data_IF_169308592088
#
_entry.id   IF_169308592088
#
_cell.length_a   1.000
_cell.length_b   1.000
_cell.length_c   1.000
_cell.angle_alpha   90.00
_cell.angle_beta   90.00
_cell.angle_gamma   90.00
#
_symmetry.space_group_name_H-M   'P 1'
#
loop_
_entity.id
_entity.type
_entity.pdbx_description
1 polymer ?
#
# COMPACT_ATOMS: atom_id res chain seq x y z
N UNK A 1 2.99 -11.18 15.74
CA UNK A 1 2.02 -12.26 15.95
C UNK A 1 1.17 -13.00 15.00
N UNK A 2 0.88 -14.06 15.17
CA UNK A 2 0.18 -14.88 13.82
C UNK A 2 -1.36 -14.90 14.71
N UNK A 3 -2.61 -15.11 14.27
CA UNK A 3 -4.06 -15.17 14.87
C UNK A 3 -4.10 -15.96 15.99
N UNK A 4 -4.87 -14.70 16.92
CA UNK A 4 -5.21 -15.48 18.05
C UNK A 4 -6.69 -16.14 17.56
N UNK A 5 -6.35 -17.78 18.38
CA UNK A 5 -7.53 -18.83 18.23
C UNK A 5 -8.28 -19.04 19.70
N UNK A 6 -9.41 -19.56 19.33
CA UNK A 6 -10.51 -20.05 20.54
C UNK A 6 -10.81 -21.57 19.85
N UNK A 7 -10.94 -22.41 20.82
CA UNK A 7 -11.73 -23.83 20.67
C UNK A 7 -10.47 -24.64 19.74
N UNK A 8 -11.39 -25.86 18.90
CA UNK A 8 -10.82 -26.19 18.23
C UNK A 8 -9.29 -25.53 16.75
N UNK A 9 -9.42 -24.18 16.87
CA UNK A 9 -8.41 -23.70 15.73
C UNK A 9 -7.48 -23.50 16.44
N UNK A 10 -7.32 -23.33 17.51
CA UNK A 10 -5.92 -23.44 18.94
C UNK A 10 -4.86 -24.68 18.28
N UNK A 11 -5.35 -25.59 17.77
CA UNK A 11 -4.45 -26.41 17.05
C UNK A 11 -3.61 -25.90 15.88
N UNK A 12 -4.03 -25.11 15.24
CA UNK A 12 -3.43 -24.47 13.78
C UNK A 12 -3.17 -22.94 14.11
N UNK A 13 -3.40 -22.50 15.17
CA UNK A 13 -2.75 -20.95 15.33
C UNK A 13 -2.46 -20.58 17.42
N UNK A 14 -2.49 -19.60 17.06
CA UNK A 14 -2.03 -18.94 18.73
C UNK A 14 -3.13 -19.27 19.96
N UNK A 15 -3.41 -20.41 21.26
CA UNK A 15 -4.32 -19.98 21.99
C UNK A 15 -4.71 -18.57 22.24
N UNK A 16 -5.71 -18.10 22.14
CA UNK A 16 -6.18 -16.79 22.62
C UNK A 16 -5.26 -16.48 24.38
N UNK A 17 -5.84 -17.18 25.03
CA UNK A 17 -5.76 -17.51 26.36
C UNK A 17 -3.95 -16.80 26.95
N UNK A 18 -3.63 -18.02 26.26
CA UNK A 18 -1.81 -18.12 26.22
C UNK A 18 -1.43 -16.74 25.80
N UNK A 19 -1.89 -16.04 24.88
CA UNK A 19 -0.87 -14.95 24.27
C UNK A 19 -1.92 -13.72 25.02
N UNK A 20 -3.13 -13.65 26.21
CA UNK A 20 -3.20 -12.89 26.58
C UNK A 20 -2.54 -12.99 27.65
N UNK A 21 -2.74 -14.44 28.88
CA UNK A 21 -1.56 -14.65 29.88
C UNK A 21 -0.77 -13.55 29.89
N UNK A 22 0.63 -14.07 28.51
CA UNK A 22 1.40 -13.69 28.50
C UNK A 22 1.36 -12.18 28.42
N UNK A 23 0.95 -11.46 27.81
CA UNK A 23 0.78 -9.80 27.52
C UNK A 23 0.20 -9.19 28.78
N UNK A 24 -0.66 -10.11 29.86
CA UNK A 24 -0.66 -9.71 30.79
C UNK A 24 0.44 -9.84 31.86
N UNK A 25 1.19 -11.08 32.00
CA UNK A 25 2.27 -11.09 32.85
C UNK A 25 3.49 -10.53 32.41
N UNK A 26 3.86 -9.72 31.01
CA UNK A 26 5.24 -9.08 30.24
C UNK A 26 4.61 -7.60 30.22
N UNK A 27 3.71 -7.35 30.03
CA UNK A 27 3.31 -5.80 29.56
C UNK A 27 2.07 -5.10 30.39
N UNK A 28 1.52 -5.68 31.20
CA UNK A 28 0.21 -5.25 32.29
C UNK A 28 0.08 -3.81 31.36
N UNK A 29 -1.06 -3.47 32.03
CA UNK A 29 -1.54 -2.14 31.30
C UNK A 29 -0.89 -1.37 30.24
N UNK A 30 -0.41 -2.11 29.83
CA UNK A 30 0.80 -1.23 28.58
C UNK A 30 1.00 -1.73 27.69
N UNK A 31 -0.22 -2.24 26.82
CA UNK A 31 0.06 -3.18 25.81
C UNK A 31 -1.61 -2.79 24.70
N UNK A 32 -1.31 -2.98 23.48
CA UNK A 32 -2.23 -3.07 22.90
C UNK A 32 -2.29 -4.09 21.47
N UNK A 33 -3.34 -4.28 21.28
CA UNK A 33 -3.33 -5.64 20.15
C UNK A 33 -4.09 -4.60 19.10
N UNK A 34 -3.09 -5.04 17.87
CA UNK A 34 -3.54 -4.57 16.63
C UNK A 34 -3.92 -5.67 15.97
N UNK A 35 -5.51 -5.89 15.22
CA UNK A 35 -5.65 -7.20 14.15
C UNK A 35 -5.49 -6.35 12.79
N UNK A 36 -4.42 -7.33 12.43
CA UNK A 36 -4.75 -6.19 10.61
C UNK A 36 -5.81 -7.78 9.23
N UNK A 37 -6.31 -9.35 10.34
CA UNK A 37 -6.67 -10.28 9.61
C UNK A 37 -8.01 -9.54 9.29
N UNK A 38 -8.46 -10.07 7.81
CA UNK A 38 -9.87 -9.84 7.47
C UNK A 38 -10.63 -10.45 8.47
N UNK A 39 -10.81 -11.25 9.85
CA UNK A 39 -11.68 -11.65 10.52
C UNK A 39 -11.39 -10.38 11.30
N UNK A 40 -12.40 -9.96 11.95
CA UNK A 40 -12.30 -9.44 13.88
C UNK A 40 -12.65 -10.30 14.36
N UNK A 41 -12.35 -10.46 16.07
CA UNK A 41 -13.08 -10.57 16.80
C UNK A 41 -14.24 -10.52 17.24
N UNK A 42 -14.97 -11.82 17.43
CA UNK A 42 -16.42 -11.70 17.72
C UNK A 42 -17.12 -11.52 19.01
N UNK A 43 -16.07 -11.15 19.68
CA UNK A 43 -15.92 -10.92 21.77
C UNK A 43 -15.23 -9.74 21.29
N UNK A 44 -15.19 -8.74 21.51
CA UNK A 44 -15.04 -7.49 21.61
C UNK A 44 -14.85 -7.23 23.22
N UNK A 45 -15.35 -7.54 24.11
CA UNK A 45 -16.47 -7.22 25.74
C UNK A 45 -14.91 -7.86 26.30
N UNK A 46 -14.32 -9.16 25.36
CA UNK A 46 -13.34 -9.75 25.87
C UNK A 46 -11.95 -8.60 25.75
N UNK A 47 -11.77 -8.23 24.89
CA UNK A 47 -10.95 -7.54 24.12
C UNK A 47 -10.46 -6.03 24.22
N UNK A 48 -11.85 -5.46 25.14
CA UNK A 48 -11.56 -4.36 25.56
C UNK A 48 -11.00 -3.62 26.83
N UNK A 49 -10.70 -4.45 28.03
CA UNK A 49 -9.74 -4.03 28.86
C UNK A 49 -8.43 -4.41 28.21
N UNK A 50 -7.82 -4.83 26.98
CA UNK A 50 -6.96 -4.82 26.56
C UNK A 50 -6.33 -4.06 25.27
N UNK A 51 -7.10 -3.26 25.30
CA UNK A 51 -6.94 -1.93 23.99
C UNK A 51 -6.97 -2.49 22.44
N UNK A 52 -7.71 -3.30 22.66
CA UNK A 52 -7.60 -4.14 20.76
C UNK A 52 -8.32 -2.84 20.20
N UNK A 53 -7.62 -3.27 18.61
CA UNK A 53 -7.76 -2.37 17.59
C UNK A 53 -8.14 -3.40 16.17
N UNK A 54 -9.02 -3.10 15.94
CA UNK A 54 -9.16 -3.68 14.42
C UNK A 54 -8.82 -2.83 13.19
N UNK A 55 -8.31 -2.90 12.40
CA UNK A 55 -7.64 -2.66 10.98
C UNK A 55 -7.46 -4.10 10.22
N UNK A 56 -8.21 -4.63 10.06
CA UNK A 56 -8.15 -5.71 8.79
C UNK A 56 -8.68 -5.43 7.46
N UNK A 57 -8.00 -6.27 6.89
CA UNK A 57 -8.10 -6.24 5.16
C UNK A 57 -7.86 -7.57 4.63
N UNK A 58 -8.59 -7.93 3.73
CA UNK A 58 -8.24 -9.43 2.75
C UNK A 58 -6.84 -9.78 2.89
N UNK A 59 -6.95 -11.30 2.80
CA UNK A 59 -5.61 -12.01 3.02
C UNK A 59 -4.91 -11.84 1.17
N UNK A 60 -3.74 -11.99 1.44
CA UNK A 60 -3.58 -11.95 0.01
C UNK A 60 -3.24 -10.29 -0.96
N UNK A 61 -4.44 -9.49 -0.11
CA UNK A 61 -4.04 -8.12 -0.95
C UNK A 61 -3.17 -6.98 -0.04
N UNK A 62 -2.75 -6.04 -0.52
CA UNK A 62 -1.52 -5.46 0.41
C UNK A 62 -2.88 -4.28 0.81
N UNK A 63 -2.98 -3.41 2.08
CA UNK A 63 -3.53 -2.77 2.37
C UNK A 63 -4.03 -1.47 1.77
N UNK A 64 -5.24 -0.84 1.49
CA UNK A 64 -5.75 0.41 0.91
C UNK A 64 -4.88 1.29 1.30
N UNK A 65 -4.29 2.22 0.61
CA UNK A 65 -3.35 3.37 1.46
C UNK A 65 -3.53 4.11 1.98
N UNK A 66 -4.90 4.58 2.10
CA UNK A 66 -4.72 5.30 3.21
C UNK A 66 -5.17 4.93 4.43
N UNK A 67 -5.67 3.35 4.15
CA UNK A 67 -5.68 2.39 5.46
C UNK A 67 -4.41 2.10 6.21
N UNK A 68 -3.15 2.25 5.41
CA UNK A 68 -1.96 1.87 6.10
C UNK A 68 -1.66 3.03 7.22
N UNK A 69 -1.80 3.94 6.14
CA UNK A 69 -1.13 5.47 6.90
C UNK A 69 -2.05 5.73 7.77
N UNK A 70 -2.94 5.40 8.13
CA UNK A 70 -4.31 5.27 9.59
C UNK A 70 -3.14 4.67 10.39
N UNK A 71 -3.29 3.04 10.41
CA UNK A 71 -2.53 2.26 11.01
C UNK A 71 -1.49 2.56 11.78
N UNK A 72 -0.45 3.12 10.82
CA UNK A 72 1.05 3.45 11.15
C UNK A 72 1.44 5.03 12.19
N UNK A 73 -0.43 5.85 12.00
CA UNK A 73 -0.17 6.73 13.19
C UNK A 73 -0.82 6.51 13.87
N UNK A 74 -1.66 5.48 14.66
CA UNK A 74 -2.31 4.84 15.28
C UNK A 74 -1.08 3.98 16.33
N UNK A 75 -0.30 3.15 15.67
CA UNK A 75 0.73 2.75 16.65
C UNK A 75 1.77 3.79 17.33
N UNK A 76 2.01 4.82 16.17
CA UNK A 76 2.58 5.85 16.71
C UNK A 76 1.95 6.22 17.52
N UNK A 77 1.11 6.65 17.70
CA UNK A 77 0.34 7.62 19.01
C UNK A 77 0.31 7.03 20.62
N UNK A 78 0.07 5.37 19.71
CA UNK A 78 0.03 4.55 21.19
C UNK A 78 1.59 4.33 21.89
N UNK A 79 2.12 4.17 20.77
CA UNK A 79 4.26 3.84 21.53
C UNK A 79 4.53 5.42 22.15
N UNK A 80 3.98 6.50 21.49
CA UNK A 80 4.44 8.31 22.09
C UNK A 80 4.04 8.32 23.07
N UNK A 81 2.58 7.93 23.80
CA UNK A 81 2.05 8.08 25.12
C UNK A 81 3.10 8.10 26.05
N UNK A 82 3.17 6.28 26.27
CA UNK A 82 4.51 5.97 27.24
C UNK A 82 5.50 5.36 27.23
N UNK A 83 6.99 5.41 27.03
CA UNK A 83 8.01 4.54 26.38
C UNK A 83 8.62 2.97 26.43
N UNK A 84 7.25 2.81 27.92
CA UNK A 84 6.88 1.25 28.29
C UNK A 84 6.04 0.32 27.58
N UNK A 85 5.14 1.07 26.78
CA UNK A 85 3.84 1.05 25.75
C UNK A 85 4.38 0.24 24.80
N UNK A 86 3.92 -1.02 24.28
CA UNK A 86 3.99 -2.25 22.93
C UNK A 86 2.78 -2.32 22.39
N UNK A 87 3.18 -2.49 21.02
CA UNK A 87 1.91 -2.73 20.23
C UNK A 87 2.17 -4.12 19.57
N UNK A 88 1.43 -5.24 19.90
CA UNK A 88 1.36 -6.45 19.68
C UNK A 88 0.49 -6.39 17.91
N UNK A 89 0.71 -6.79 17.20
CA UNK A 89 0.65 -6.48 15.80
C UNK A 89 0.05 -8.28 15.34
N UNK A 90 -0.91 -8.44 14.88
CA UNK A 90 -1.22 -9.89 14.41
C UNK A 90 -2.00 -9.72 12.83
N UNK A 91 -1.66 -10.37 12.07
CA UNK A 91 -2.49 -10.87 10.95
C UNK A 91 -3.13 -12.52 10.55
N UNK A 92 -3.10 -13.62 10.11
CA UNK A 92 -3.39 -15.02 9.87
C UNK A 92 -2.56 -15.23 10.27
N UNK A 93 -0.99 -15.47 9.66
CA UNK A 93 0.32 -15.73 9.64
C UNK A 93 1.27 -15.07 10.53
N UNK A 94 0.98 -13.40 10.35
CA UNK A 94 1.54 -12.60 11.22
C UNK A 94 2.97 -12.29 10.49
N UNK A 95 3.44 -12.58 8.71
CA UNK A 95 4.10 -12.64 7.73
C UNK A 95 3.73 -11.08 7.10
N UNK A 96 3.62 -11.00 5.57
CA UNK A 96 3.16 -10.16 4.84
C UNK A 96 2.20 -8.93 5.32
N UNK A 97 1.23 -8.47 5.94
CA UNK A 97 0.54 -7.83 6.11
C UNK A 97 1.05 -7.18 7.36
N UNK A 98 1.05 -7.76 8.57
CA UNK A 98 2.48 -7.64 9.59
C UNK A 98 3.22 -6.84 8.93
N UNK A 99 4.22 -6.92 7.71
CA UNK A 99 5.00 -6.88 7.91
C UNK A 99 5.01 -5.30 7.36
N UNK A 100 4.22 -5.34 6.38
CA UNK A 100 4.05 -3.78 5.43
C UNK A 100 3.56 -2.45 6.47
N UNK A 101 3.06 -3.01 7.33
CA UNK A 101 2.76 -2.25 8.79
C UNK A 101 3.72 -1.47 9.80
N UNK A 102 4.76 -3.03 9.99
CA UNK A 102 5.72 -3.02 10.80
C UNK A 102 6.84 -1.95 9.92
N UNK A 103 7.24 -2.90 8.39
CA UNK A 103 8.30 -1.70 8.20
C UNK A 103 7.92 -0.49 7.80
N UNK A 104 6.58 0.18 7.53
CA UNK A 104 5.87 0.86 7.17
C UNK A 104 6.61 1.99 8.44
N UNK A 105 5.92 1.23 9.95
CA UNK A 105 6.50 2.21 10.92
C UNK A 105 7.96 2.11 11.42
N UNK A 106 8.81 1.19 11.17
CA UNK A 106 9.86 1.81 10.98
C UNK A 106 10.27 3.10 10.47
N UNK A 107 10.14 3.13 9.31
CA UNK A 107 10.52 4.12 8.40
C UNK A 107 9.70 5.69 9.43
N UNK A 108 8.25 5.55 9.49
CA UNK A 108 7.66 6.76 10.38
C UNK A 108 8.44 6.93 11.15
N UNK A 109 9.06 5.91 11.77
CA UNK A 109 9.59 6.19 13.33
C UNK A 109 10.92 6.69 13.10
N UNK A 110 11.44 6.63 11.88
CA UNK A 110 12.67 7.60 11.32
C UNK A 110 14.23 6.39 11.77
N UNK A 111 13.60 5.43 12.21
CA UNK A 111 14.49 4.15 12.71
C UNK A 111 15.46 3.61 11.42
N UNK A 112 14.46 3.14 10.52
CA UNK A 112 15.71 3.36 9.05
C UNK A 112 14.87 4.08 8.21
N UNK A 113 15.76 4.69 7.17
CA UNK A 113 15.01 5.74 5.76
C UNK A 113 15.49 5.02 4.95
N UNK A 114 15.64 3.29 4.88
CA UNK A 114 15.45 3.21 3.23
C UNK A 114 14.62 1.78 3.28
N UNK A 115 13.28 2.08 2.34
CA UNK A 115 12.27 0.94 2.33
C UNK A 115 13.07 -0.35 2.53
N UNK A 116 13.93 -0.82 1.88
CA UNK A 116 14.58 -2.00 1.48
C UNK A 116 15.68 -2.42 2.94
N UNK A 117 16.15 -1.86 3.60
CA UNK A 117 16.33 -2.04 5.09
C UNK A 117 15.24 -2.06 6.26
N UNK A 118 14.24 -1.57 6.00
CA UNK A 118 13.21 -1.67 6.92
C UNK A 118 12.29 -3.72 6.82
N UNK A 119 12.03 -3.56 5.34
CA UNK A 119 11.84 -4.88 4.77
C UNK A 119 12.74 -5.92 5.31
N UNK A 120 13.87 -5.79 5.15
CA UNK A 120 14.87 -6.50 5.38
C UNK A 120 14.88 -7.26 6.58
N UNK A 121 15.41 -6.07 7.43
CA UNK A 121 15.02 -5.96 9.36
C UNK A 121 13.77 -6.75 9.66
N UNK A 122 12.63 -6.52 9.01
CA UNK A 122 11.31 -7.41 9.47
C UNK A 122 11.75 -8.73 8.81
N UNK A 123 11.97 -8.91 7.98
CA UNK A 123 12.02 -10.32 7.58
C UNK A 123 13.48 -11.18 8.61
N UNK A 124 14.01 -10.30 8.58
CA UNK A 124 15.60 -11.12 9.72
C UNK A 124 14.53 -11.74 10.64
N UNK A 125 13.82 -10.44 11.39
CA UNK A 125 13.42 -10.36 12.89
C UNK A 125 12.35 -11.75 12.94
N UNK A 126 11.15 -12.09 11.72
CA UNK A 126 10.13 -12.66 11.78
C UNK A 126 10.24 -14.00 11.43
N UNK A 127 11.09 -14.12 10.04
CA UNK A 127 11.09 -15.38 9.88
C UNK A 127 12.24 -15.84 9.05
N UNK A 128 13.52 -16.12 9.23
CA UNK A 128 14.72 -16.13 8.40
C UNK A 128 14.69 -15.70 7.61
N UNK A 129 13.92 -14.12 6.90
CA UNK A 129 14.18 -13.81 5.54
C UNK A 129 13.12 -13.55 4.97
N UNK A 130 12.44 -14.46 5.03
CA UNK A 130 10.98 -14.86 3.87
C UNK A 130 9.63 -14.40 4.33
N UNK A 131 9.35 -13.16 5.33
CA UNK A 131 7.83 -13.22 5.68
C UNK A 131 7.04 -11.93 4.64
N UNK A 132 7.71 -11.14 4.55
CA UNK A 132 7.18 -10.00 3.89
C UNK A 132 7.77 -9.91 1.88
N UNK A 133 7.34 -10.64 1.18
CA UNK A 133 7.65 -10.74 0.11
C UNK A 133 7.14 -10.52 -1.28
N UNK A 134 5.39 -10.43 -0.93
CA UNK A 134 4.46 -9.93 -1.65
C UNK A 134 4.43 -8.57 -2.59
N UNK A 135 5.16 -8.56 -3.69
CA UNK A 135 5.57 -7.88 -4.58
C UNK A 135 4.38 -6.23 -4.31
N UNK A 136 3.50 -6.18 -4.58
CA UNK A 136 2.08 -5.56 -3.96
C UNK A 136 2.18 -4.43 -2.66
N UNK A 137 2.39 -5.30 -1.76
CA UNK A 137 3.01 -5.33 -0.25
C UNK A 137 4.58 -4.09 -0.35
N UNK A 138 5.10 -5.07 -0.71
CA UNK A 138 6.44 -4.23 -1.02
C UNK A 138 6.40 -2.93 -0.81
N UNK A 139 5.75 -3.01 -2.24
CA UNK A 139 5.64 -1.45 -3.23
C UNK A 139 4.93 -0.49 -2.55
N UNK A 140 3.82 -1.32 -1.25
CA UNK A 140 3.24 -0.27 -0.18
C UNK A 140 3.86 0.53 0.93
N UNK A 141 4.96 -0.37 1.10
CA UNK A 141 6.51 0.47 1.98
C UNK A 141 7.05 1.38 1.25
N UNK A 142 6.88 1.51 -0.18
CA UNK A 142 8.14 2.14 -1.05
C UNK A 142 7.01 3.24 -0.91
N UNK A 143 5.85 3.21 -0.68
CA UNK A 143 4.87 4.39 -1.52
C UNK A 143 4.51 5.24 -0.67
N UNK A 144 4.66 4.78 0.99
CA UNK A 144 4.53 4.82 2.28
C UNK A 144 5.90 5.86 2.51
N UNK A 145 7.23 5.34 2.14
CA UNK A 145 8.16 5.88 2.08
C UNK A 145 7.90 7.29 1.29
N UNK A 146 7.43 7.57 0.20
CA UNK A 146 7.51 8.38 -1.08
C UNK A 146 6.70 9.60 0.07
N UNK A 147 5.34 8.67 0.02
CA UNK A 147 4.55 9.96 0.50
C UNK A 147 4.59 10.43 1.91
N UNK A 148 5.60 10.02 2.57
CA UNK A 148 5.85 10.55 3.56
C UNK A 148 7.26 11.69 3.50
N UNK A 149 7.47 11.87 2.44
CA UNK A 149 8.16 12.94 1.92
C UNK A 149 7.84 14.36 1.62
N UNK A 150 6.72 14.44 1.43
CA UNK A 150 5.71 15.09 0.86
C UNK A 150 4.42 15.62 1.23
N UNK A 151 3.87 14.50 2.07
CA UNK A 151 2.30 14.84 3.03
C UNK A 151 3.00 14.63 4.05
N UNK A 152 3.94 14.81 5.04
CA UNK A 152 4.35 14.92 6.61
C UNK A 152 3.64 16.64 6.93
N UNK A 153 2.68 16.50 8.02
CA UNK A 153 2.55 17.84 8.49
C UNK A 153 3.34 18.07 9.62
N UNK A 154 3.13 19.41 10.05
CA UNK A 154 3.88 19.88 11.22
C UNK A 154 4.08 19.36 12.45
N UNK A 155 2.67 18.74 12.78
CA UNK A 155 2.20 17.60 13.53
C UNK A 155 2.56 16.38 13.95
N UNK A 156 3.86 15.90 12.90
CA UNK A 156 3.79 14.65 12.54
C UNK A 156 2.81 13.71 12.25
N UNK A 157 1.56 14.12 11.50
CA UNK A 157 0.91 13.13 11.23
C UNK A 157 0.69 13.74 9.62
N UNK A 158 -0.31 12.57 8.58
CA UNK A 158 -0.25 13.09 6.96
C UNK A 158 -1.56 13.86 6.59
N UNK A 159 -1.00 14.60 5.26
CA UNK A 159 -2.11 15.42 4.51
C UNK A 159 -2.64 14.27 3.90
N UNK A 160 -3.68 13.93 3.71
CA UNK A 160 -4.60 12.59 2.94
C UNK A 160 -5.22 13.20 1.74
N UNK A 161 -5.21 14.54 1.76
CA UNK A 161 -6.21 15.07 0.47
C UNK A 161 -5.98 14.62 -0.85
N UNK A 162 -5.06 14.28 -1.04
CA UNK A 162 -4.54 13.66 -2.59
C UNK A 162 -5.12 12.36 -2.66
N UNK A 163 -5.09 11.39 -1.20
CA UNK A 163 -5.77 10.10 -1.08
C UNK A 163 -7.13 10.31 -1.18
N UNK A 164 -7.18 10.70 -0.21
CA UNK A 164 -9.46 10.80 -0.42
C UNK A 164 -9.69 11.25 -1.88
N UNK A 165 -9.10 12.09 -2.01
CA UNK A 165 -9.47 13.03 -3.41
C UNK A 165 -8.42 12.47 -4.63
N UNK A 166 -8.73 11.22 -4.79
CA UNK A 166 -7.87 10.23 -5.36
C UNK A 166 -7.94 10.95 -7.05
N UNK A 167 -6.91 11.05 -7.82
CA UNK A 167 -6.71 11.53 -9.33
C UNK A 167 -7.81 10.32 -9.74
N UNK A 168 -7.96 10.79 -11.02
CA UNK A 168 -9.09 10.22 -12.14
C UNK A 168 -8.07 9.68 -13.19
N UNK A 169 -8.15 8.33 -14.10
CA UNK A 169 -7.55 7.94 -15.14
C UNK A 169 -8.40 7.13 -16.10
N UNK A 170 -8.22 7.81 -17.43
CA UNK A 170 -8.91 6.47 -18.02
C UNK A 170 -7.63 5.24 -18.39
N UNK A 171 -8.05 4.26 -18.50
CA UNK A 171 -7.78 3.19 -18.94
C UNK A 171 -7.53 2.67 -20.41
N UNK A 172 -6.64 3.20 -21.25
CA UNK A 172 -6.69 2.95 -22.98
C UNK A 172 -6.58 2.02 -22.88
N UNK A 173 -5.34 1.08 -22.90
CA UNK A 173 -4.97 -0.22 -23.24
C UNK A 173 -4.17 -1.21 -22.27
N UNK A 174 -4.23 -2.55 -22.53
CA UNK A 174 -3.52 -2.94 -22.17
C UNK A 174 -2.22 -4.21 -23.01
N UNK A 175 -0.65 -4.02 -22.27
CA UNK A 175 -0.51 -4.68 -23.44
C UNK A 175 0.61 -5.63 -22.48
N UNK A 176 0.49 -7.02 -23.13
CA UNK A 176 1.73 -7.62 -22.08
C UNK A 176 3.11 -8.58 -23.31
N UNK A 177 3.80 -8.51 -22.93
CA UNK A 177 4.60 -9.61 -23.44
C UNK A 177 5.65 -10.14 -23.07
N UNK A 178 6.58 -11.40 -23.27
CA UNK A 178 5.33 -11.82 -24.22
C UNK A 178 4.16 -12.30 -23.92
N UNK A 179 3.35 -13.07 -24.43
CA UNK A 179 2.24 -13.68 -23.74
C UNK A 179 2.64 -15.02 -22.86
N UNK A 180 1.56 -15.01 -21.96
CA UNK A 180 2.33 -16.27 -20.90
C UNK A 180 2.45 -17.86 -21.93
N UNK A 181 2.61 -18.81 -21.49
CA UNK A 181 2.27 -20.14 -21.94
C UNK A 181 1.36 -20.87 -21.14
N UNK A 182 -0.07 -20.62 -20.64
CA UNK A 182 -0.94 -21.19 -19.78
C UNK A 182 -1.97 -22.15 -20.34
N UNK A 183 -2.72 -22.79 -19.15
CA UNK A 183 -3.42 -23.95 -19.61
C UNK A 183 -3.23 -25.23 -20.18
N UNK A 184 -3.89 -26.16 -20.08
CA UNK A 184 -3.86 -27.52 -20.56
C UNK A 184 -2.47 -28.09 -21.94
N UNK A 185 -2.55 -27.07 -22.99
CA UNK A 185 -2.12 -27.03 -23.94
C UNK A 185 -0.67 -26.27 -23.60
N UNK A 186 -0.46 -25.47 -22.65
CA UNK A 186 0.93 -24.61 -22.70
C UNK A 186 0.99 -24.19 -23.95
N UNK A 187 0.06 -23.43 -24.84
CA UNK A 187 0.23 -22.75 -26.48
C UNK A 187 -0.15 -21.41 -26.42
N UNK A 188 -0.43 -20.76 -25.11
CA UNK A 188 -1.21 -19.49 -24.92
C UNK A 188 -1.68 -18.97 -23.76
N UNK A 189 -2.30 -17.55 -24.49
CA UNK A 189 -3.28 -17.13 -23.18
C UNK A 189 -4.57 -16.76 -23.63
N UNK A 190 -6.02 -16.91 -22.58
CA UNK A 190 -7.07 -16.30 -23.61
C UNK A 190 -7.34 -15.51 -22.39
N UNK A 191 -7.61 -14.18 -22.26
CA UNK A 191 -7.31 -13.37 -21.03
C UNK A 191 -8.97 -13.30 -20.37
N UNK A 192 -8.96 -13.47 -19.43
CA UNK A 192 -9.98 -12.13 -18.39
C UNK A 192 -10.00 -11.56 -17.80
N UNK A 193 -9.78 -10.40 -17.38
CA UNK A 193 -9.15 -9.54 -16.50
C UNK A 193 -10.46 -8.74 -15.97
N UNK A 194 -10.19 -8.74 -14.40
CA UNK A 194 -11.21 -8.01 -13.84
C UNK A 194 -10.33 -6.90 -13.27
N UNK A 195 -11.51 -5.87 -12.74
CA UNK A 195 -10.78 -4.47 -12.20
C UNK A 195 -11.84 -4.70 -10.83
N UNK A 196 -10.78 -4.60 -9.21
CA UNK A 196 -11.63 -3.86 -8.33
C UNK A 196 -11.54 -2.88 -7.68
N UNK A 197 -12.60 -2.09 -7.38
CA UNK A 197 -12.26 -0.93 -6.59
C UNK A 197 -12.50 -1.47 -5.66
N UNK A 198 -10.72 -1.45 -4.42
CA UNK A 198 -11.00 -1.90 -3.02
C UNK A 198 -11.77 -0.52 -2.11
N UNK A 199 -11.79 0.20 -2.51
CA UNK A 199 -13.02 1.52 -2.10
C UNK A 199 -14.77 0.95 -2.07
N UNK A 200 -14.92 0.73 -2.78
CA UNK A 200 -15.93 0.15 -3.23
C UNK A 200 -16.73 -1.29 -2.91
N UNK A 201 -15.35 -2.11 -3.31
CA UNK A 201 -16.03 -3.81 -3.14
C UNK A 201 -16.19 -3.96 -5.11
N UNK A 202 -16.62 -3.38 -5.47
CA UNK A 202 -17.30 -3.52 -7.01
C UNK A 202 -16.18 -4.10 -7.85
N UNK A 203 -16.32 -5.09 -7.94
CA UNK A 203 -15.67 -6.30 -8.96
C UNK A 203 -16.47 -6.19 -10.34
N UNK A 204 -15.77 -6.27 -11.61
CA UNK A 204 -16.13 -6.37 -12.81
C UNK A 204 -15.61 -6.43 -13.55
N UNK A 205 -15.41 -7.72 -15.22
CA UNK A 205 -14.61 -7.88 -16.08
C UNK A 205 -14.35 -6.41 -17.22
N UNK A 206 -13.31 -6.43 -17.27
CA UNK A 206 -13.26 -5.36 -18.35
C UNK A 206 -12.74 -5.89 -19.60
N UNK A 207 -12.70 -7.40 -19.61
CA UNK A 207 -11.86 -7.85 -20.65
C UNK A 207 -12.55 -9.20 -20.32
N UNK A 208 -13.26 -9.91 -21.48
CA UNK A 208 -13.69 -11.36 -21.44
C UNK A 208 -13.27 -11.70 -23.34
N UNK A 209 -12.14 -12.07 -23.32
CA UNK A 209 -11.48 -13.16 -24.63
C UNK A 209 -11.77 -13.74 -25.24
N UNK A 210 -13.00 -14.14 -26.52
CA UNK A 210 -12.52 -15.85 -26.88
C UNK A 210 -11.42 -16.03 -28.03
N UNK A 211 -10.41 -15.12 -28.14
CA UNK A 211 -9.43 -15.70 -28.99
C UNK A 211 -8.34 -16.03 -27.88
N UNK A 212 -7.77 -16.82 -28.84
CA UNK A 212 -6.75 -17.46 -27.69
C UNK A 212 -5.15 -16.69 -28.34
N UNK A 213 -4.20 -16.04 -27.86
CA UNK A 213 -3.15 -15.43 -27.93
C UNK A 213 -2.29 -16.32 -27.78
N UNK A 214 -1.29 -16.96 -29.27
CA UNK A 214 -0.58 -17.83 -29.28
C UNK A 214 0.96 -17.05 -28.56
N UNK A 215 1.43 -18.28 -27.78
CA UNK A 215 2.92 -17.69 -27.03
C UNK A 215 3.85 -17.82 -27.91
N UNK A 216 3.63 -18.69 -29.25
CA UNK A 216 4.74 -18.86 -29.91
C UNK A 216 5.14 -17.36 -30.58
N UNK A 217 6.55 -17.41 -30.92
CA UNK A 217 7.19 -16.55 -31.50
C UNK A 217 7.18 -15.08 -30.73
N UNK A 218 6.84 -15.08 -29.34
CA UNK A 218 6.83 -14.02 -28.37
C UNK A 218 5.59 -13.27 -28.51
N UNK A 219 5.17 -13.60 -29.43
CA UNK A 219 3.61 -12.85 -29.47
C UNK A 219 3.28 -11.91 -28.01
N UNK A 220 2.85 -10.57 -28.83
CA UNK A 220 2.02 -9.99 -27.76
C UNK A 220 0.68 -9.35 -27.68
N UNK A 221 0.02 -9.50 -26.70
CA UNK A 221 -1.35 -8.80 -26.27
C UNK A 221 -1.15 -7.75 -26.28
N UNK A 222 -2.23 -7.30 -27.32
CA UNK A 222 -2.34 -5.44 -27.30
C UNK A 222 -4.19 -5.23 -27.08
N UNK A 223 -4.73 -5.35 -25.70
CA UNK A 223 -5.98 -5.01 -26.01
C UNK A 223 -6.34 -3.34 -25.85
N UNK A 224 -7.24 -2.40 -26.51
CA UNK A 224 -7.42 -1.59 -26.26
C UNK A 224 -9.02 -1.55 -25.72
N UNK A 225 -9.10 -0.25 -24.85
CA UNK A 225 -10.28 -0.64 -24.12
C UNK A 225 -11.42 0.13 -25.36
N UNK A 226 -12.99 -0.83 -25.69
CA UNK A 226 -13.62 0.18 -26.58
C UNK A 226 -13.88 1.10 -25.70
N UNK A 227 -14.46 1.23 -24.38
CA UNK A 227 -14.94 2.41 -24.00
C UNK A 227 -13.78 2.83 -23.08
N UNK A 228 -13.76 4.00 -22.48
CA UNK A 228 -12.47 4.27 -21.77
C UNK A 228 -13.47 3.81 -20.23
N UNK A 229 -12.12 3.29 -19.37
CA UNK A 229 -12.10 2.61 -18.36
C UNK A 229 -12.22 3.99 -17.34
N UNK A 230 -12.99 3.98 -16.09
CA UNK A 230 -12.66 5.08 -15.15
C UNK A 230 -11.47 4.43 -13.99
N UNK A 231 -10.61 4.99 -13.76
CA UNK A 231 -10.01 4.44 -12.87
C UNK A 231 -10.20 5.85 -11.82
N UNK A 232 -9.90 5.41 -10.15
CA UNK A 232 -9.80 6.20 -9.51
C UNK A 232 -9.45 5.31 -8.11
N UNK A 233 -8.74 6.22 -6.80
CA UNK A 233 -8.36 5.59 -5.48
C UNK A 233 -7.53 3.94 -6.08
N UNK A 234 -8.02 3.60 -4.80
CA UNK A 234 -7.30 1.93 -4.79
C UNK A 234 -7.79 0.69 -5.52
N UNK A 235 -6.89 0.60 -6.72
CA UNK A 235 -7.70 -0.08 -7.57
C UNK A 235 -6.49 -2.33 -7.77
N UNK A 236 -7.17 -2.77 -7.96
CA UNK A 236 -6.96 -4.24 -7.96
C UNK A 236 -7.13 -4.97 -8.92
N UNK A 237 -6.43 -5.28 -10.23
CA UNK A 237 -6.04 -5.65 -11.35
C UNK A 237 -6.04 -7.28 -11.52
N UNK A 238 -6.98 -8.29 -11.28
CA UNK A 238 -6.95 -9.72 -11.51
C UNK A 238 -6.93 -10.15 -13.36
N UNK A 239 -6.22 -10.89 -13.62
CA UNK A 239 -5.34 -11.49 -14.48
C UNK A 239 -5.89 -13.18 -14.40
N UNK A 240 -6.42 -13.45 -15.51
CA UNK A 240 -6.76 -14.69 -15.62
C UNK A 240 -6.92 -15.47 -16.91
N UNK A 241 -6.97 -17.00 -17.08
CA UNK A 241 -6.99 -17.45 -18.18
C UNK A 241 -7.91 -18.06 -18.36
N UNK A 242 -8.64 -18.10 -19.38
CA UNK A 242 -10.20 -18.74 -19.89
C UNK A 242 -9.74 -20.14 -20.42
N UNK A 243 -9.92 -21.38 -19.93
CA UNK A 243 -10.14 -22.48 -21.06
C UNK A 243 -11.69 -22.91 -20.81
N UNK A 244 -12.12 -22.67 -21.81
CA UNK A 244 -13.25 -23.24 -22.82
C UNK A 244 -13.36 -24.85 -22.92
N UNK A 245 -14.17 -25.35 -22.04
CA UNK A 245 -14.58 -26.65 -22.18
C UNK A 245 -15.11 -27.13 -23.17
N UNK A 246 -16.23 -26.50 -23.18
CA UNK A 246 -17.43 -26.87 -24.47
C UNK A 246 -18.00 -25.33 -24.65
N UNK A 247 -18.98 -25.43 -25.44
CA UNK A 247 -20.18 -24.57 -25.76
C UNK A 247 -20.76 -23.83 -24.66
N UNK A 248 -20.79 -24.46 -23.60
CA UNK A 248 -21.91 -23.97 -22.00
C UNK A 248 -21.18 -24.13 -20.64
N UNK A 249 -19.45 -24.64 -21.05
CA UNK A 249 -18.33 -24.70 -19.65
C UNK A 249 -17.23 -24.08 -19.85
N UNK A 250 -17.08 -23.11 -19.10
CA UNK A 250 -15.69 -22.78 -19.15
C UNK A 250 -15.09 -22.90 -17.46
N UNK A 251 -13.51 -22.57 -17.67
CA UNK A 251 -12.75 -22.87 -16.64
C UNK A 251 -11.83 -21.39 -16.42
N UNK A 252 -12.06 -20.93 -15.00
CA UNK A 252 -11.67 -19.77 -15.21
C UNK A 252 -10.17 -19.84 -14.12
N UNK A 253 -8.88 -19.79 -14.60
CA UNK A 253 -7.81 -19.56 -13.80
C UNK A 253 -7.23 -18.65 -13.56
N UNK A 254 -7.06 -17.95 -11.88
CA UNK A 254 -6.35 -16.75 -12.11
C UNK A 254 -4.74 -16.85 -12.03
N UNK A 255 -4.05 -15.52 -12.60
CA UNK A 255 -2.82 -16.13 -12.88
C UNK A 255 -1.98 -15.31 -12.06
N UNK A 256 -2.03 -13.66 -12.04
CA UNK A 256 -1.86 -12.66 -11.13
C UNK A 256 -2.39 -11.74 -10.77
N UNK A 257 -2.00 -10.80 -9.57
CA UNK A 257 -2.52 -9.63 -9.38
C UNK A 257 -1.50 -8.32 -9.59
N UNK A 258 -2.32 -7.69 -9.84
CA UNK A 258 -1.47 -6.00 -10.06
C UNK A 258 -2.31 -5.10 -9.56
N UNK A 259 -1.58 -3.94 -8.10
CA UNK A 259 -2.33 -3.07 -7.43
C UNK A 259 -1.67 -2.06 -7.44
N UNK A 260 -2.28 -0.36 -7.65
CA UNK A 260 -1.96 0.69 -7.07
C UNK A 260 -3.04 1.23 -6.82
N UNK A 261 -2.48 2.65 -6.16
CA UNK A 261 -3.20 4.00 -5.55
C UNK A 261 -3.42 4.90 -7.45
N UNK A 262 -4.25 5.30 -7.24
CA UNK A 262 -4.44 6.21 -8.69
C UNK A 262 -3.54 7.35 -8.37
N UNK A 263 -3.57 7.99 -6.85
CA UNK A 263 -2.98 9.52 -6.69
C UNK A 263 -1.26 9.59 -6.60
N UNK A 264 -0.87 8.17 -6.76
CA UNK A 264 0.55 7.69 -6.35
C UNK A 264 1.06 7.32 -7.78
N UNK A 265 0.72 7.61 -9.13
CA UNK A 265 0.76 7.74 -10.32
C UNK A 265 1.37 9.00 -10.75
N UNK A 266 2.70 8.91 -11.16
CA UNK A 266 3.52 10.19 -11.78
C UNK A 266 3.86 9.59 -13.42
N UNK A 267 3.11 9.07 -14.33
CA UNK A 267 3.50 8.45 -15.58
C UNK A 267 1.89 8.35 -15.92
N UNK A 268 2.17 8.12 -17.76
CA UNK A 268 1.04 7.80 -18.32
C UNK A 268 1.00 6.38 -18.73
N UNK A 269 2.20 5.68 -18.35
CA UNK A 269 2.36 4.47 -18.57
C UNK A 269 2.72 3.05 -17.00
N UNK A 270 1.92 2.67 -16.93
CA UNK A 270 2.32 1.59 -15.79
C UNK A 270 2.75 0.15 -16.20
N UNK A 271 4.26 -0.27 -15.88
CA UNK A 271 4.73 -1.13 -16.18
C UNK A 271 5.02 -1.55 -15.14
N UNK A 272 4.87 -3.19 -15.19
CA UNK A 272 4.94 -4.22 -14.14
C UNK A 272 5.90 -5.35 -14.78
N UNK A 273 6.99 -6.11 -14.45
CA UNK A 273 8.25 -7.07 -14.52
C UNK A 273 7.30 -8.02 -13.91
N UNK A 274 8.06 -9.53 -13.77
CA UNK A 274 7.54 -10.59 -13.58
C UNK A 274 7.96 -10.28 -11.58
N UNK A 275 8.60 -9.27 -11.33
CA UNK A 275 8.92 -8.87 -9.78
C UNK A 275 8.19 -8.01 -9.53
N UNK A 276 7.52 -7.33 -10.12
CA UNK A 276 6.45 -6.83 -9.53
C UNK A 276 4.69 -7.13 -9.66
N UNK A 277 4.19 -8.16 -10.11
CA UNK A 277 2.79 -9.03 -10.14
C UNK A 277 3.00 -9.90 -8.48
N UNK A 278 1.74 -10.29 -8.59
CA UNK A 278 1.26 -10.60 -7.50
C UNK A 278 0.80 -12.04 -7.44
N UNK A 279 1.63 -13.56 -7.12
CA UNK A 279 1.10 -14.70 -7.46
C UNK A 279 0.15 -15.12 -6.35
N UNK A 280 -0.33 -16.31 -6.61
CA UNK A 280 -1.53 -16.77 -6.03
C UNK A 280 -0.50 -18.19 -4.68
N UNK A 281 0.29 -17.95 -4.83
CA UNK A 281 1.21 -19.44 -4.06
C UNK A 281 2.51 -18.48 -3.62
N UNK A 282 2.24 -17.78 -2.11
CA UNK A 282 3.39 -17.22 -1.74
C UNK A 282 3.71 -18.24 -0.76
N UNK A 283 3.49 -18.96 -0.31
CA UNK A 283 4.00 -20.19 0.85
C UNK A 283 4.80 -21.26 0.42
N UNK A 284 4.84 -21.41 -0.85
CA UNK A 284 6.08 -22.15 -1.49
C UNK A 284 7.08 -21.36 -1.55
N UNK A 285 8.49 -21.86 -1.32
CA UNK A 285 9.70 -21.45 -1.34
C UNK A 285 10.13 -21.34 -3.39
N UNK A 286 9.32 -22.31 -3.63
CA UNK A 286 9.35 -21.95 -5.38
C UNK A 286 8.25 -21.29 -6.19
N UNK A 287 9.52 -20.26 -6.40
CA UNK A 287 9.05 -18.91 -7.84
C UNK A 287 8.74 -19.72 -8.79
N UNK A 288 8.64 -21.15 -9.09
CA UNK A 288 9.03 -21.85 -10.12
C UNK A 288 7.54 -21.77 -11.29
N UNK A 289 6.79 -21.63 -10.38
CA UNK A 289 5.07 -21.65 -11.45
C UNK A 289 5.09 -20.55 -11.60
N UNK A 290 5.74 -19.33 -11.30
CA UNK A 290 5.63 -17.91 -12.27
C UNK A 290 6.76 -18.57 -13.70
N UNK A 291 7.80 -19.27 -13.10
CA UNK A 291 9.26 -19.04 -13.67
C UNK A 291 9.05 -19.73 -15.16
N UNK A 292 8.16 -20.76 -14.79
CA UNK A 292 7.48 -21.96 -15.93
C UNK A 292 6.11 -21.15 -16.76
N UNK A 293 5.85 -20.59 -16.58
CA UNK A 293 4.66 -19.65 -16.79
C UNK A 293 5.39 -18.02 -18.06
N UNK A 294 6.12 -17.66 -17.30
CA UNK A 294 6.62 -16.39 -17.45
C UNK A 294 8.51 -16.19 -17.78
N UNK A 295 8.77 -15.86 -18.98
CA UNK A 295 9.95 -15.28 -19.19
C UNK A 295 10.54 -14.45 -18.04
N UNK A 296 11.58 -14.22 -18.20
CA UNK A 296 12.29 -12.53 -17.43
C UNK A 296 12.17 -11.38 -18.01
N UNK A 297 12.02 -11.68 -19.25
CA UNK A 297 11.32 -10.50 -20.08
C UNK A 297 10.23 -9.88 -20.07
N UNK A 298 8.84 -10.47 -19.49
CA UNK A 298 7.84 -10.64 -19.23
C UNK A 298 7.55 -9.18 -18.66
N UNK A 299 6.32 -8.13 -19.48
CA UNK A 299 6.24 -7.29 -19.07
C UNK A 299 4.83 -6.80 -19.19
N UNK A 300 4.06 -6.52 -18.19
CA UNK A 300 2.81 -5.92 -18.35
C UNK A 300 2.39 -4.17 -18.39
N UNK A 301 2.18 -3.87 -19.51
CA UNK A 301 1.78 -2.17 -19.33
C UNK A 301 0.89 -1.63 -19.26
N UNK A 302 0.03 -0.86 -18.47
CA UNK A 302 -0.91 -0.59 -18.77
C UNK A 302 -1.22 0.97 -19.19
N UNK A 303 -1.45 1.61 -19.46
CA UNK A 303 -1.46 3.08 -20.71
C UNK A 303 -2.90 3.79 -20.26
N UNK A 304 -2.44 4.65 -19.64
CA UNK A 304 -3.12 5.52 -18.72
C UNK A 304 -3.40 6.74 -19.21
N UNK A 305 -4.90 7.39 -19.38
CA UNK A 305 -4.93 9.21 -19.55
C UNK A 305 -5.20 9.44 -18.35
N UNK A 306 -4.72 10.65 -17.54
CA UNK A 306 -4.89 11.57 -16.91
C UNK A 306 -6.42 12.15 -16.80
N UNK A 307 -7.69 12.19 -15.91
CA UNK A 307 -8.60 13.47 -16.41
C UNK A 307 -8.55 14.45 -15.46
N UNK A 308 -8.19 15.33 -16.09
CA UNK A 308 -8.01 16.45 -15.32
C UNK A 308 -9.46 17.30 -15.63
N UNK A 309 -10.46 17.36 -14.09
CA UNK A 309 -11.51 18.43 -14.11
C UNK A 309 -11.18 19.39 -14.50
N UNK A 310 -11.89 19.97 -15.82
CA UNK A 310 -12.03 21.51 -15.83
C UNK A 310 -12.50 22.43 -14.85
N UNK A 311 -11.50 23.30 -14.18
CA UNK A 311 -12.00 24.71 -13.27
C UNK A 311 -13.57 25.00 -13.61
N UNK A 312 -14.44 24.75 -13.01
CA UNK A 312 -15.68 25.61 -13.69
C UNK A 312 -15.33 27.05 -13.67
N UNK A 313 -15.51 27.75 -14.74
CA UNK A 313 -15.13 28.91 -14.62
C UNK A 313 -16.05 30.14 -13.60
N UNK A 314 -14.62 30.50 -12.95
CA UNK A 314 -15.76 31.59 -12.01
C UNK A 314 -16.68 32.33 -12.19
N UNK A 315 -18.08 32.10 -11.50
CA UNK A 315 -19.27 32.05 -11.50
C UNK A 315 -19.61 33.92 -11.46
N UNK A 316 -19.55 34.64 -12.71
CA UNK A 316 -19.67 35.88 -12.98
C UNK A 316 -20.76 36.08 -11.66
N UNK A 317 -20.49 36.95 -10.59
CA UNK A 317 -21.50 37.46 -10.13
C UNK A 317 -22.51 38.33 -11.06
N UNK A 318 -23.54 37.52 -10.71
CA UNK A 318 -24.74 38.20 -11.24
C UNK A 318 -24.90 39.62 -10.75
N UNK A 319 -24.79 41.01 -11.83
CA UNK A 319 -25.08 42.50 -11.14
C UNK A 319 -26.88 42.23 -11.14
N UNK A 320 -26.62 42.42 -9.93
CA UNK A 320 -28.08 43.11 -9.50
C UNK A 320 -28.66 44.14 -10.40
N UNK A 321 -29.55 43.80 -11.19
CA UNK A 321 -30.53 45.10 -11.84
C UNK A 321 -31.31 45.59 -10.59
N UNK A 322 -31.06 46.64 -9.81
CA UNK A 322 -31.90 47.48 -9.18
C UNK A 322 -32.87 48.23 -10.06
N UNK A 323 -33.92 47.54 -10.01
CA UNK A 323 -35.17 48.34 -11.16
C UNK A 323 -35.76 49.99 -9.84
N UNK A 324 -35.09 50.80 -10.77
CA UNK A 324 -35.72 52.20 -10.20
C UNK A 324 -37.25 52.28 -10.48
N UNK A 325 -38.27 51.78 -9.07
CA UNK A 325 -39.71 52.83 -9.30
C UNK A 325 -39.50 53.34 -7.66
N UNK A 326 -40.16 54.84 -7.85
CA UNK A 326 -41.29 55.42 -6.87
C UNK A 326 -40.33 55.90 -5.11
N UNK A 327 -40.39 57.04 -5.05
CA UNK A 327 -40.83 58.26 -4.54
C UNK A 327 -41.27 57.95 -2.98
N UNK A 328 -40.00 58.54 -2.34
CA UNK A 328 -40.02 58.91 -0.91
C UNK A 328 -39.00 59.43 -0.43
N UNK A 329 -38.99 61.41 -0.60
CA UNK A 329 -39.04 62.19 0.52
C UNK A 329 -39.51 62.20 1.74
N UNK A 330 -39.25 62.98 3.23
CA UNK A 330 -37.82 63.63 3.53
C UNK A 330 -37.45 62.83 4.49
N UNK A 331 -36.01 63.11 5.19
CA UNK A 331 -35.95 63.73 6.43
C UNK A 331 -33.68 63.75 6.75
N UNK A 332 -33.50 64.88 6.65
CA UNK A 332 -32.19 64.69 7.21
C UNK A 332 -31.79 64.29 8.38
N UNK A 333 -30.57 63.53 8.70
CA UNK A 333 -29.67 64.11 9.65
C UNK A 333 -28.21 64.08 9.46
N UNK A 334 -27.44 64.73 9.12
CA UNK A 334 -25.80 64.85 9.33
C UNK A 334 -25.20 63.98 10.66
N UNK A 335 -24.37 63.25 10.23
CA UNK A 335 -22.98 63.20 10.34
C UNK A 335 -22.07 62.29 10.28
N UNK A 336 -20.61 62.68 9.35
CA UNK A 336 -19.33 61.87 9.37
C UNK A 336 -18.57 62.42 10.56
N UNK A 337 -17.36 62.29 10.38
CA UNK A 337 -16.95 60.97 10.76
C UNK A 337 -15.77 60.93 11.98
N UNK A 338 -15.25 60.05 12.56
CA UNK A 338 -14.14 59.92 13.30
C UNK A 338 -13.28 58.63 13.02
N UNK A 339 -12.07 58.35 12.12
CA UNK A 339 -11.25 57.69 12.45
C UNK A 339 -10.07 58.21 13.42
N UNK A 340 -9.25 57.24 13.67
CA UNK A 340 -8.04 57.37 13.85
C UNK A 340 -6.99 56.29 13.85
N UNK A 341 -5.71 56.67 12.94
CA UNK A 341 -4.66 56.00 12.29
C UNK A 341 -3.93 55.22 13.34
N UNK A 342 -3.37 54.36 13.18
CA UNK A 342 -2.10 53.95 13.36
C UNK A 342 -1.03 54.55 13.82
N UNK A 343 -0.32 53.77 15.30
CA UNK A 343 1.52 54.19 15.13
C UNK A 343 2.28 52.85 14.98
N UNK A 344 3.30 53.27 14.23
CA UNK A 344 4.31 52.38 14.45
C UNK A 344 5.41 52.94 15.25
N UNK A 345 6.41 52.17 15.72
CA UNK A 345 7.07 52.19 16.34
C UNK A 345 8.41 50.98 16.11
N UNK A 346 9.60 51.32 15.56
CA UNK A 346 10.40 50.50 15.42
C UNK A 346 11.22 49.77 16.82
N UNK A 347 11.91 48.86 17.19
CA UNK A 347 13.70 49.04 17.37
C UNK A 347 14.43 47.48 17.59
N UNK A 348 15.33 47.37 16.39
CA UNK A 348 16.44 46.32 16.97
C UNK A 348 17.58 46.96 17.76
N UNK A 349 18.11 46.29 18.19
CA UNK A 349 19.21 45.64 17.70
C UNK A 349 20.02 44.11 18.52
N UNK A 350 21.16 44.09 18.02
CA UNK A 350 21.95 43.17 17.16
C UNK A 350 22.83 41.77 18.81
N UNK A 351 22.35 40.59 18.56
CA UNK A 351 23.57 39.65 17.80
C UNK A 351 24.44 39.32 19.35
N UNK A 352 25.12 38.20 19.43
CA UNK A 352 26.11 37.17 18.62
C UNK A 352 25.32 35.96 19.27
N UNK A 353 26.27 34.56 18.62
CA UNK A 353 26.04 33.23 18.96
C UNK A 353 27.02 33.16 19.40
N UNK A 354 27.71 31.97 19.75
CA UNK A 354 28.92 31.08 19.84
C UNK A 354 28.90 29.60 19.37
N UNK A 355 29.87 29.27 18.23
CA UNK A 355 30.06 28.38 17.79
C UNK A 355 31.19 27.70 18.46
N UNK A 356 31.35 26.26 18.98
CA UNK A 356 32.72 25.60 19.46
C UNK A 356 32.50 24.07 18.73
N UNK A 357 33.43 23.56 18.39
CA UNK A 357 33.99 22.21 17.87
C UNK A 357 33.68 21.25 17.19
N UNK A 358 33.93 20.86 15.87
CA UNK A 358 34.47 19.95 15.77
C UNK A 358 35.16 18.84 16.51
N UNK A 359 34.88 17.46 16.31
CA UNK A 359 35.66 16.47 16.57
C UNK A 359 35.84 15.26 15.11
N UNK A 360 36.47 15.52 14.94
CA UNK A 360 37.38 14.22 13.67
C UNK A 360 37.99 12.99 14.56
N UNK A 361 38.22 11.94 13.96
CA UNK A 361 38.78 10.69 13.72
C UNK A 361 37.45 9.50 14.51
N UNK A 362 37.15 8.36 13.68
CA UNK A 362 37.83 7.33 12.91
C UNK A 362 36.87 6.98 12.01
N UNK A 363 37.28 6.68 11.41
CA UNK A 363 36.91 5.27 9.60
C UNK A 363 36.99 4.18 10.08
N UNK A 364 36.48 3.24 10.03
CA UNK A 364 37.05 1.47 10.31
C UNK A 364 35.92 1.31 8.80
N UNK A 365 36.11 0.97 7.82
CA UNK A 365 36.32 0.08 6.69
C UNK A 365 36.97 -1.16 6.78
N UNK A 366 35.85 -2.24 6.13
CA UNK A 366 36.00 -3.60 6.49
C UNK A 366 36.61 -4.47 5.86
N UNK A 367 37.04 -5.69 6.91
CA UNK A 367 38.14 -6.55 6.82
C UNK A 367 37.60 -7.50 5.83
N UNK A 368 37.77 -8.12 4.81
CA UNK A 368 37.77 -9.08 4.03
C UNK A 368 37.32 -10.33 4.33
N UNK A 369 36.45 -10.98 4.72
CA UNK A 369 35.61 -12.16 4.41
C UNK A 369 36.44 -13.34 3.15
N UNK A 370 37.32 -13.79 3.54
CA UNK A 370 38.39 -14.77 2.20
C UNK A 370 37.00 -16.11 2.41
N UNK A 371 36.27 -16.74 1.55
CA UNK A 371 35.60 -17.75 1.18
C UNK A 371 37.07 -18.75 1.50
N UNK A 372 36.41 -19.83 2.67
CA UNK A 372 37.33 -21.03 2.26
C UNK A 372 36.02 -22.23 1.90
N UNK A 373 36.30 -22.69 0.83
CA UNK A 373 35.02 -23.57 0.75
C UNK A 373 36.21 -24.98 1.32
N UNK A 374 35.17 -25.67 1.78
CA UNK A 374 35.61 -27.15 2.26
C UNK A 374 35.10 -28.57 1.67
N UNK A 375 35.74 -28.80 0.85
CA UNK A 375 35.06 -30.10 -0.05
C UNK A 375 35.07 -31.07 1.22
N UNK A 376 33.95 -31.51 1.28
CA UNK A 376 33.24 -33.31 2.23
C UNK A 376 33.88 -33.89 0.95
N UNK A 377 34.33 -34.46 1.08
CA UNK A 377 34.91 -36.08 0.30
C UNK A 377 34.21 -37.39 1.16
N UNK A 378 33.24 -37.30 0.58
CA UNK A 378 32.47 -38.76 1.27
C UNK A 378 33.41 -39.81 0.80
N UNK A 379 33.39 -40.68 1.13
CA UNK A 379 34.24 -42.20 0.86
C UNK A 379 33.41 -43.10 0.22
N UNK A 380 34.21 -43.77 -0.91
CA UNK A 380 33.65 -45.22 -1.72
C UNK A 380 33.79 -46.45 -0.15
N UNK A 381 33.61 -47.02 -0.32
CA UNK A 381 34.12 -48.72 -0.62
C UNK A 381 32.72 -49.60 0.64
N UNK A 382 32.55 -50.71 -0.45
CA UNK A 382 31.95 -51.68 -0.18
C UNK A 382 31.55 -52.47 1.09
N UNK A 383 29.96 -53.18 1.07
CA UNK A 383 29.94 -54.35 0.38
C UNK A 383 28.47 -54.80 -0.09
#
# INVERSE_FOLDING_TARGET
MGFLATGPETALFNDFEDVLSLLEKCHKDHYTVINLSERPYNYPQLLDPYNYRYFGWPDHQPPPFAHLVKVVEEIHKILSQDPINVVAIHCMSGRSRTGTVIASYLLHSKIFNSPDYAIYYFNQKRSQGLSLRLPSQVRQVNNFFNFMQYARLPNGTYDLSNINNAKKFYLKSIQMSPVPSVGLSNTGYTPLIYIKDLKTGNTEYIIKSKKKYSSQKQAKLYEVMPQPILLQGDILMQFHHITYLSSLAERESELFKVYFHTSLIHTTELTYTIKDIDSMDTDDPLDFKLRDVYTDRFTLTLVLEEVFEEMAPPSVPTEVTISSNEVGTPRSNFSSPVVPKRNRQNDTPDSPSPSVNTILEEEETPQQVTNNKTDLVLPENNT
#
